data_IF_138460842676
#
_entry.id   IF_138460842676
#
_cell.length_a   1.000
_cell.length_b   1.000
_cell.length_c   1.000
_cell.angle_alpha   90.00
_cell.angle_beta   90.00
_cell.angle_gamma   90.00
#
_symmetry.space_group_name_H-M   'P 1'
#
loop_
_entity.id
_entity.type
_entity.pdbx_description
1 polymer ?
#
# COMPACT_ATOMS: atom_id res chain seq x y z
N UNK A 1 -7.69 -61.24 64.62
CA UNK A 1 -7.59 -61.86 63.84
C UNK A 1 -7.05 -60.46 62.66
N UNK A 2 -6.07 -61.45 61.93
CA UNK A 2 -5.10 -60.37 61.61
C UNK A 2 -5.59 -59.30 59.90
N UNK A 3 -5.14 -58.21 60.01
CA UNK A 3 -4.53 -57.59 58.91
C UNK A 3 -3.79 -56.45 59.15
N UNK A 4 -2.76 -56.49 58.81
CA UNK A 4 -1.60 -55.00 58.79
C UNK A 4 -1.37 -54.56 57.29
N UNK A 5 -1.00 -53.62 56.76
CA UNK A 5 -0.96 -51.99 56.40
C UNK A 5 -0.76 -52.02 54.94
N UNK A 6 -0.98 -50.43 54.54
CA UNK A 6 0.04 -50.17 54.05
C UNK A 6 -0.34 -48.69 53.35
N UNK A 7 0.58 -47.99 53.13
CA UNK A 7 0.55 -46.61 52.58
C UNK A 7 0.47 -46.36 51.26
N UNK A 8 0.06 -45.23 50.31
CA UNK A 8 0.52 -44.62 49.32
C UNK A 8 -0.02 -43.33 49.03
N UNK A 9 0.92 -42.31 49.02
CA UNK A 9 0.72 -41.20 48.39
C UNK A 9 0.96 -40.89 47.45
N UNK A 10 -0.02 -40.08 46.75
CA UNK A 10 -0.31 -40.15 45.28
C UNK A 10 0.31 -38.58 45.28
N UNK A 11 1.35 -38.67 43.99
CA UNK A 11 2.22 -37.50 43.71
C UNK A 11 1.95 -37.01 42.60
N UNK A 12 1.49 -35.29 42.01
CA UNK A 12 1.06 -35.14 40.86
C UNK A 12 -0.06 -34.64 39.96
N UNK A 13 -0.25 -33.73 39.49
CA UNK A 13 0.70 -33.21 38.45
C UNK A 13 0.07 -31.65 38.46
N UNK A 14 0.78 -30.42 38.80
CA UNK A 14 0.46 -29.36 38.58
C UNK A 14 0.86 -29.38 37.18
N UNK A 15 -0.45 -28.66 36.37
CA UNK A 15 -0.27 -28.15 35.19
C UNK A 15 0.30 -26.73 34.34
N UNK A 16 1.28 -26.48 34.85
CA UNK A 16 1.57 -25.31 34.26
C UNK A 16 1.49 -25.30 32.83
N UNK A 17 0.24 -24.37 32.90
CA UNK A 17 0.02 -23.59 31.06
C UNK A 17 1.08 -22.61 31.20
N UNK A 18 2.16 -22.83 30.50
CA UNK A 18 2.82 -21.93 29.56
C UNK A 18 2.25 -21.47 28.56
N UNK A 19 1.84 -19.79 29.63
CA UNK A 19 1.31 -18.97 28.16
C UNK A 19 2.49 -18.72 27.59
N UNK A 20 2.92 -19.18 26.03
CA UNK A 20 3.77 -18.49 25.41
C UNK A 20 3.08 -17.03 25.01
N UNK A 21 3.59 -15.68 25.58
CA UNK A 21 3.48 -15.02 25.21
C UNK A 21 4.31 -14.26 24.01
N UNK A 22 3.99 -14.56 22.69
CA UNK A 22 4.57 -14.63 21.49
C UNK A 22 4.93 -13.03 21.16
N UNK A 23 5.82 -12.90 20.47
CA UNK A 23 6.32 -11.86 20.32
C UNK A 23 5.40 -10.34 20.09
N UNK A 24 4.82 -9.78 20.54
CA UNK A 24 3.66 -8.68 20.23
C UNK A 24 4.38 -6.93 19.93
N UNK A 25 5.96 -7.26 20.56
CA UNK A 25 6.20 -5.47 20.50
C UNK A 25 7.31 -5.75 19.33
N UNK A 26 7.73 -6.51 18.78
CA UNK A 26 8.26 -6.32 17.13
C UNK A 26 7.46 -6.39 16.26
N UNK A 27 6.28 -6.87 16.10
CA UNK A 27 5.22 -6.26 15.39
C UNK A 27 4.58 -4.98 15.22
N UNK A 28 4.26 -4.19 16.60
CA UNK A 28 3.91 -3.16 16.14
C UNK A 28 4.91 -2.42 16.05
N UNK A 29 6.23 -1.68 16.20
CA UNK A 29 7.71 -1.40 16.13
C UNK A 29 8.09 -1.18 14.69
N UNK A 30 7.52 -2.44 13.81
CA UNK A 30 7.82 -2.68 12.78
C UNK A 30 6.65 -1.67 11.67
N UNK A 31 5.24 -1.74 12.06
CA UNK A 31 4.19 -1.24 11.26
C UNK A 31 4.18 0.18 11.85
N UNK A 32 4.84 0.75 12.99
CA UNK A 32 5.50 2.21 13.95
C UNK A 32 6.16 2.77 12.71
N UNK A 33 6.85 1.82 12.28
CA UNK A 33 8.33 2.49 11.72
C UNK A 33 7.91 2.66 10.55
N UNK A 34 7.02 1.64 9.79
CA UNK A 34 6.30 1.93 8.42
C UNK A 34 5.32 3.16 8.10
N UNK A 35 4.28 3.47 9.39
CA UNK A 35 3.76 4.41 9.18
C UNK A 35 4.56 5.77 9.62
N UNK A 36 5.65 5.68 10.10
CA UNK A 36 6.40 7.32 10.67
C UNK A 36 6.61 6.94 8.98
N UNK A 37 7.59 6.38 7.90
CA UNK A 37 8.17 6.63 7.40
C UNK A 37 7.12 6.94 5.88
N UNK A 38 5.95 6.32 5.81
CA UNK A 38 4.85 6.90 4.90
C UNK A 38 4.62 7.87 4.83
N UNK A 39 4.73 9.03 6.85
CA UNK A 39 4.37 10.16 6.54
C UNK A 39 5.13 11.28 6.33
N UNK A 40 6.68 10.37 6.27
CA UNK A 40 7.42 11.36 5.59
C UNK A 40 7.51 11.55 3.91
N UNK A 41 7.13 10.21 3.33
CA UNK A 41 7.06 10.46 1.82
C UNK A 41 5.95 11.20 1.20
N UNK A 42 4.73 11.02 2.12
CA UNK A 42 3.38 11.71 2.19
C UNK A 42 3.84 13.57 2.14
N UNK A 43 4.88 13.60 2.97
CA UNK A 43 5.93 15.60 2.70
C UNK A 43 6.26 15.29 1.70
N UNK A 44 7.09 14.74 1.37
CA UNK A 44 7.74 14.66 0.20
C UNK A 44 7.23 14.72 -1.03
N UNK A 45 6.02 14.04 -1.14
CA UNK A 45 5.24 14.15 -2.42
C UNK A 45 4.57 15.35 -2.09
N UNK A 46 3.55 15.67 -0.93
CA UNK A 46 3.35 17.03 -0.98
C UNK A 46 3.81 18.72 -1.03
N UNK A 47 5.48 18.00 -1.35
CA UNK A 47 6.36 19.04 -2.06
C UNK A 47 6.48 19.07 -3.60
N UNK A 48 5.38 18.10 -4.55
CA UNK A 48 5.43 17.86 -5.92
C UNK A 48 4.40 18.68 -6.15
N UNK A 49 4.29 19.72 -6.89
CA UNK A 49 3.62 20.34 -7.60
C UNK A 49 2.86 19.35 -9.09
N UNK A 50 3.82 18.51 -9.60
CA UNK A 50 3.53 17.67 -10.99
C UNK A 50 2.42 16.54 -10.08
N UNK A 51 2.53 16.25 -9.31
CA UNK A 51 1.77 15.16 -8.62
C UNK A 51 -0.13 15.73 -8.28
N UNK A 52 0.10 17.25 -7.56
CA UNK A 52 -1.01 17.58 -7.82
C UNK A 52 -1.97 17.93 -8.78
N UNK A 53 -0.97 18.55 -10.44
CA UNK A 53 -1.25 18.68 -11.17
C UNK A 53 -1.80 17.04 -12.26
N UNK A 54 -1.20 16.27 -12.23
CA UNK A 54 -2.11 14.74 -12.22
C UNK A 54 -3.28 14.07 -12.09
N UNK A 55 -3.61 14.58 -11.05
CA UNK A 55 -4.45 14.29 -9.98
C UNK A 55 -5.56 14.64 -10.31
N UNK A 56 -5.52 16.25 -10.42
CA UNK A 56 -6.54 17.68 -10.64
C UNK A 56 -6.99 17.29 -12.11
N UNK A 57 -6.30 16.76 -13.06
CA UNK A 57 -6.58 16.44 -14.64
C UNK A 57 -7.08 15.22 -14.53
N UNK A 58 -6.38 13.91 -13.74
CA UNK A 58 -6.88 12.66 -14.04
C UNK A 58 -8.19 12.63 -13.60
N UNK A 59 -8.57 12.95 -12.02
CA UNK A 59 -9.92 13.37 -11.96
C UNK A 59 -10.87 13.89 -12.53
N UNK A 60 -10.59 14.82 -13.36
CA UNK A 60 -11.41 15.81 -13.92
C UNK A 60 -11.78 14.99 -15.11
N UNK A 61 -11.49 14.34 -15.65
CA UNK A 61 -10.97 13.71 -17.16
C UNK A 61 -12.49 12.65 -16.88
N UNK A 62 -12.30 11.55 -15.58
CA UNK A 62 -12.50 10.98 -14.92
C UNK A 62 -14.06 10.42 -13.83
N UNK A 63 -13.84 11.84 -13.98
CA UNK A 63 -15.16 12.39 -12.85
C UNK A 63 -17.27 11.55 -13.67
N UNK A 64 -17.15 11.51 -14.73
CA UNK A 64 -17.98 11.32 -15.08
C UNK A 64 -18.48 9.89 -16.07
N UNK A 65 -16.86 9.54 -15.58
CA UNK A 65 -16.89 7.62 -16.48
C UNK A 65 -17.89 6.90 -15.09
N UNK A 66 -18.84 5.91 -16.03
CA UNK A 66 -19.12 5.00 -15.40
C UNK A 66 -18.35 3.49 -14.74
N UNK A 67 -18.45 2.78 -13.94
CA UNK A 67 -17.90 1.53 -14.13
C UNK A 67 -17.41 0.56 -15.28
N UNK A 68 -18.67 0.70 -16.07
CA UNK A 68 -18.16 -0.28 -17.66
C UNK A 68 -17.15 1.04 -17.92
N UNK A 69 -17.32 2.03 -18.27
CA UNK A 69 -16.59 2.29 -18.83
C UNK A 69 -14.50 2.64 -18.40
N UNK A 70 -14.22 2.86 -16.98
CA UNK A 70 -13.28 2.35 -16.04
C UNK A 70 -12.80 0.80 -16.74
N UNK A 71 -13.46 -0.35 -16.44
CA UNK A 71 -13.30 -1.44 -17.05
C UNK A 71 -12.63 -1.54 -18.20
N UNK A 72 -13.05 -1.16 -19.34
CA UNK A 72 -13.00 -0.73 -20.53
C UNK A 72 -11.36 0.15 -20.53
N UNK A 73 -11.53 0.69 -20.27
CA UNK A 73 -10.11 1.08 -19.53
C UNK A 73 -9.13 0.09 -19.33
N UNK A 74 -9.32 0.05 -18.01
CA UNK A 74 -8.78 -1.03 -17.32
C UNK A 74 -8.31 -2.43 -18.61
N UNK A 75 -9.37 -2.86 -18.81
CA UNK A 75 -8.71 -4.09 -20.33
C UNK A 75 -7.88 -2.92 -21.26
N UNK A 76 -8.30 -2.31 -21.60
CA UNK A 76 -7.14 -1.28 -22.29
C UNK A 76 -5.67 -1.14 -21.67
N UNK A 77 -5.61 -1.35 -20.45
CA UNK A 77 -4.08 -0.80 -20.06
C UNK A 77 -3.43 -2.37 -19.80
N UNK A 78 -3.85 -3.77 -19.15
CA UNK A 78 -3.86 -4.61 -19.21
C UNK A 78 -2.98 -5.30 -20.69
N UNK A 79 -4.01 -4.72 -21.58
CA UNK A 79 -3.85 -5.27 -23.45
C UNK A 79 -2.15 -4.69 -23.50
N UNK A 80 -1.77 -3.69 -23.38
CA UNK A 80 -0.48 -3.22 -22.80
C UNK A 80 0.67 -3.65 -22.25
N UNK A 81 0.04 -4.28 -21.19
CA UNK A 81 1.67 -4.59 -20.03
C UNK A 81 2.57 -5.95 -20.70
N UNK A 82 3.73 -5.21 -20.62
CA UNK A 82 5.12 -5.95 -21.49
C UNK A 82 5.02 -5.18 -22.84
N UNK A 83 4.00 -5.07 -23.56
CA UNK A 83 4.10 -4.13 -25.44
C UNK A 83 5.06 -2.89 -25.15
N UNK A 84 5.46 -3.27 -26.64
CA UNK A 84 6.60 -1.94 -26.95
C UNK A 84 5.78 -0.84 -27.29
N UNK A 85 4.41 -1.21 -27.86
CA UNK A 85 3.88 -0.14 -28.49
C UNK A 85 2.48 -0.24 -27.31
N UNK A 86 2.25 1.03 -26.23
CA UNK A 86 1.64 0.87 -24.96
C UNK A 86 0.92 2.32 -24.83
N UNK A 87 0.14 2.91 -25.58
CA UNK A 87 -0.10 4.27 -25.38
C UNK A 87 -0.72 5.00 -24.14
N UNK A 88 -1.61 3.88 -23.85
CA UNK A 88 -2.81 4.06 -22.33
C UNK A 88 -1.57 4.14 -20.85
N UNK A 89 -0.39 3.06 -21.46
CA UNK A 89 0.78 2.93 -20.37
C UNK A 89 1.27 4.23 -20.18
N UNK A 90 2.00 4.57 -21.29
CA UNK A 90 3.16 5.92 -21.51
C UNK A 90 2.66 7.07 -21.48
N UNK A 91 0.80 7.07 -21.30
CA UNK A 91 0.31 8.43 -21.00
C UNK A 91 0.31 8.82 -19.33
N UNK A 92 0.11 7.35 -18.77
CA UNK A 92 0.67 7.35 -17.07
C UNK A 92 2.09 7.46 -16.59
N UNK A 93 2.69 6.27 -17.51
CA UNK A 93 3.96 6.74 -17.01
C UNK A 93 5.28 7.51 -17.31
N UNK A 94 4.80 8.17 -18.32
CA UNK A 94 5.77 9.13 -19.35
C UNK A 94 5.67 10.23 -18.51
N UNK A 95 4.64 10.84 -17.61
CA UNK A 95 4.02 12.48 -17.30
C UNK A 95 5.18 12.68 -15.91
N UNK A 96 5.47 14.41 -15.75
CA UNK A 96 6.18 15.00 -15.13
C UNK A 96 5.91 14.57 -13.39
N UNK A 97 4.44 13.54 -13.13
CA UNK A 97 4.49 12.99 -11.90
C UNK A 97 4.86 12.17 -11.55
N UNK A 98 4.80 10.64 -12.45
CA UNK A 98 5.83 10.07 -12.33
C UNK A 98 7.04 9.79 -12.65
N UNK A 99 7.71 10.91 -13.23
CA UNK A 99 9.17 11.04 -13.23
C UNK A 99 9.67 11.87 -11.53
N UNK A 100 8.39 12.49 -10.83
CA UNK A 100 8.96 12.52 -9.67
C UNK A 100 8.81 11.58 -8.54
N UNK A 101 7.97 10.43 -8.45
CA UNK A 101 7.61 9.17 -8.18
C UNK A 101 8.81 8.53 -8.33
N UNK A 102 9.63 8.45 -9.71
CA UNK A 102 10.62 7.98 -10.10
C UNK A 102 11.93 8.30 -8.78
N UNK A 103 12.36 9.53 -9.18
CA UNK A 103 13.47 10.06 -8.41
C UNK A 103 13.02 9.73 -6.76
N UNK A 104 11.40 10.14 -6.43
CA UNK A 104 11.88 9.62 -4.82
C UNK A 104 11.49 8.34 -4.40
N UNK A 105 11.26 7.23 -5.65
CA UNK A 105 11.47 5.73 -5.07
C UNK A 105 13.01 5.57 -5.53
N UNK A 106 13.88 6.17 -6.24
CA UNK A 106 15.10 6.05 -6.65
C UNK A 106 16.29 6.79 -5.03
N UNK A 107 15.81 7.83 -4.55
CA UNK A 107 16.19 8.40 -3.62
C UNK A 107 15.98 7.69 -2.05
N UNK A 108 15.13 6.94 -2.52
CA UNK A 108 15.12 5.85 -0.97
C UNK A 108 15.65 4.49 -0.76
N UNK A 109 16.52 4.57 -2.03
CA UNK A 109 17.51 3.59 -1.78
C UNK A 109 17.20 2.34 -1.34
N UNK A 110 15.99 1.70 -2.28
CA UNK A 110 15.64 0.49 -2.07
C UNK A 110 14.60 0.39 -1.16
N UNK A 111 14.42 1.28 0.37
CA UNK A 111 13.81 1.19 0.87
C UNK A 111 11.49 1.03 0.30
N UNK A 112 11.79 2.06 -0.99
CA UNK A 112 10.56 2.16 -1.92
C UNK A 112 10.56 1.23 -3.28
N UNK A 113 9.82 0.71 -3.20
CA UNK A 113 9.86 -0.65 -4.65
C UNK A 113 8.75 -0.28 -5.35
N UNK A 114 7.43 0.42 -5.16
CA UNK A 114 6.85 1.28 -5.75
C UNK A 114 6.10 2.18 -5.25
N UNK A 115 5.78 3.49 -6.39
CA UNK A 115 4.83 4.67 -6.08
C UNK A 115 3.38 4.41 -6.56
N UNK A 116 2.16 4.57 -6.24
CA UNK A 116 0.84 4.36 -7.35
C UNK A 116 0.33 5.54 -6.32
N UNK A 117 -0.11 6.58 -7.19
CA UNK A 117 -0.91 7.72 -7.58
C UNK A 117 -2.12 7.70 -7.65
N UNK A 118 -3.50 7.41 -7.42
CA UNK A 118 -4.73 7.01 -7.99
C UNK A 118 -5.77 8.22 -7.72
N UNK A 119 -6.57 8.44 -8.86
CA UNK A 119 -7.51 9.60 -8.49
C UNK A 119 -8.47 9.09 -7.71
N UNK A 120 -9.40 10.41 -7.82
CA UNK A 120 -10.95 9.67 -6.95
C UNK A 120 -11.92 8.79 -7.52
N UNK A 121 -11.50 8.22 -8.97
CA UNK A 121 -12.66 6.73 -9.01
C UNK A 121 -11.41 5.64 -8.90
N UNK A 122 -10.10 5.64 -8.55
CA UNK A 122 -8.99 4.86 -8.30
C UNK A 122 -8.08 4.50 -9.57
N UNK A 123 -8.11 4.89 -10.81
CA UNK A 123 -7.49 4.83 -11.73
C UNK A 123 -6.30 5.87 -11.72
N UNK A 124 -5.02 5.29 -12.08
CA UNK A 124 -3.52 5.48 -12.31
C UNK A 124 -3.49 6.50 -12.70
N UNK A 125 -3.09 7.70 -11.93
CA UNK A 125 -2.84 9.60 -12.42
C UNK A 125 -1.56 9.33 -12.19
N UNK A 126 -0.21 9.04 -11.73
CA UNK A 126 0.68 8.97 -11.99
C UNK A 126 1.48 7.57 -11.00
N UNK A 127 2.51 7.24 -11.73
CA UNK A 127 2.98 5.60 -10.99
C UNK A 127 4.90 5.47 -11.36
N UNK A 128 5.35 5.02 -10.23
CA UNK A 128 6.89 4.97 -10.56
C UNK A 128 7.25 3.22 -11.40
N UNK A 129 6.53 2.72 -11.31
CA UNK A 129 6.55 1.76 -11.92
C UNK A 129 5.21 1.08 -12.71
N UNK A 130 5.30 0.18 -13.90
CA UNK A 130 4.23 -0.14 -14.56
C UNK A 130 3.34 -1.61 -13.41
N UNK A 131 1.98 -0.56 -13.39
CA UNK A 131 1.44 -1.70 -12.39
C UNK A 131 0.72 -2.59 -13.40
N UNK A 132 -0.17 -3.99 -12.82
CA UNK A 132 -1.00 -4.99 -13.33
C UNK A 132 -1.77 -4.70 -13.87
N UNK A 133 -2.75 -3.59 -14.04
CA UNK A 133 -4.01 -3.14 -14.15
C UNK A 133 -3.91 -1.50 -13.54
N UNK A 134 -4.88 -0.95 -14.17
CA UNK A 134 -5.16 0.56 -14.74
C UNK A 134 -6.02 1.01 -13.25
N UNK A 135 -6.99 0.46 -13.07
CA UNK A 135 -7.94 0.59 -12.02
C UNK A 135 -7.62 -0.01 -10.70
N UNK A 136 -7.81 0.55 -9.64
CA UNK A 136 -7.45 0.46 -8.36
C UNK A 136 -8.49 0.27 -6.89
N UNK A 137 -9.33 1.16 -8.05
CA UNK A 137 -10.55 1.89 -6.59
C UNK A 137 -11.56 0.61 -6.56
N UNK A 138 -11.08 -0.45 -6.98
CA UNK A 138 -11.93 -1.77 -5.98
C UNK A 138 -11.25 -2.51 -4.91
N UNK A 139 -9.88 -1.97 -4.74
CA UNK A 139 -9.21 -2.76 -4.34
C UNK A 139 -9.25 -1.62 -2.58
N UNK A 140 -8.57 -2.46 -1.97
CA UNK A 140 -8.31 -1.66 -0.56
C UNK A 140 -7.52 -0.75 -0.35
N UNK A 141 -6.67 -0.33 -0.88
CA UNK A 141 -5.75 0.33 -1.13
C UNK A 141 -6.57 1.90 -1.13
N UNK A 142 -7.28 1.64 -2.35
CA UNK A 142 -8.00 2.80 -2.33
C UNK A 142 -9.50 3.01 -1.77
N UNK A 143 -10.71 2.27 -1.59
CA UNK A 143 -11.78 2.03 -1.26
C UNK A 143 -11.71 2.24 0.65
N UNK A 144 -10.34 2.17 1.33
CA UNK A 144 -10.76 2.17 2.73
C UNK A 144 -9.46 3.41 2.98
N UNK A 145 -8.63 4.19 1.67
CA UNK A 145 -7.76 5.59 2.08
C UNK A 145 -8.83 6.69 1.15
N UNK A 146 -9.19 6.33 0.24
CA UNK A 146 -10.12 8.02 -0.47
C UNK A 146 -11.00 8.38 0.17
N UNK A 147 -11.26 9.74 0.41
CA UNK A 147 -11.78 10.19 1.18
C UNK A 147 -11.85 10.32 2.89
N UNK A 148 -11.21 9.40 3.07
CA UNK A 148 -11.27 8.94 4.35
C UNK A 148 -9.80 10.42 5.33
N UNK A 149 -10.27 10.49 6.48
CA UNK A 149 -9.36 11.58 7.25
C UNK A 149 -8.04 11.52 6.88
N UNK A 150 -7.62 12.60 7.30
CA UNK A 150 -5.92 12.85 7.42
C UNK A 150 -5.35 11.47 8.13
N UNK A 151 -4.33 11.27 7.80
CA UNK A 151 -3.51 10.19 9.04
C UNK A 151 -4.49 8.26 9.06
N UNK A 152 -5.20 8.03 8.09
CA UNK A 152 -5.60 7.03 7.33
C UNK A 152 -4.40 6.25 7.11
N UNK A 153 -4.33 5.13 7.65
CA UNK A 153 -3.43 4.29 6.81
C UNK A 153 -4.27 2.92 6.41
N UNK A 154 -3.78 2.64 5.25
CA UNK A 154 -4.40 0.79 4.51
C UNK A 154 -3.22 0.52 4.87
N UNK A 155 -2.48 -0.91 5.60
CA UNK A 155 -1.53 -1.68 5.10
C UNK A 155 -1.76 -3.23 4.59
N UNK A 156 -1.33 -3.88 4.04
CA UNK A 156 -1.90 -4.59 2.98
C UNK A 156 -1.04 -5.88 3.78
N UNK A 157 -1.25 -7.02 3.72
CA UNK A 157 -0.66 -8.25 4.28
C UNK A 157 1.42 -8.33 3.37
N UNK A 158 1.63 -8.42 4.31
CA UNK A 158 2.98 -9.46 3.51
C UNK A 158 3.11 -9.79 1.97
N UNK A 159 3.41 -9.68 1.12
CA UNK A 159 3.92 -10.21 -0.21
C UNK A 159 5.00 -10.56 -0.84
N UNK A 160 5.24 -11.55 -1.29
CA UNK A 160 6.17 -11.74 -2.41
C UNK A 160 5.93 -10.84 -3.63
N UNK A 161 7.10 -9.79 -3.43
CA UNK A 161 6.73 -9.35 -5.22
C UNK A 161 7.94 -9.71 -6.06
N UNK A 162 7.23 -10.81 -7.22
CA UNK A 162 8.29 -11.06 -8.02
C UNK A 162 9.14 -10.46 -8.79
N UNK A 163 8.24 -9.43 -9.48
CA UNK A 163 9.56 -7.91 -9.95
C UNK A 163 10.36 -7.13 -9.35
N UNK A 164 10.25 -7.31 -7.74
CA UNK A 164 11.76 -7.07 -7.12
C UNK A 164 12.57 -7.94 -6.68
N UNK A 165 11.29 -9.52 -6.08
CA UNK A 165 11.79 -10.31 -5.40
C UNK A 165 12.28 -9.53 -4.44
N UNK A 166 11.41 -9.16 -3.89
CA UNK A 166 11.61 -8.29 -2.05
C UNK A 166 10.38 -8.98 -1.41
N UNK A 167 10.17 -9.16 -0.19
CA UNK A 167 8.70 -9.08 0.51
C UNK A 167 8.09 -7.73 0.56
N UNK A 168 7.31 -6.96 -0.10
CA UNK A 168 6.47 -6.15 0.08
C UNK A 168 5.49 -5.56 0.80
N UNK A 169 5.52 -4.91 1.82
CA UNK A 169 4.08 -4.21 2.28
C UNK A 169 3.43 -2.84 1.64
N UNK A 170 2.20 -2.71 1.01
CA UNK A 170 2.12 -1.64 0.60
C UNK A 170 1.14 -0.51 1.79
N UNK A 171 1.38 0.36 1.67
CA UNK A 171 0.77 0.96 3.10
C UNK A 171 0.16 2.15 1.86
N UNK A 172 -1.03 2.78 1.99
CA UNK A 172 -1.56 3.48 1.35
C UNK A 172 -2.36 4.50 2.15
N UNK A 173 -2.44 5.92 1.77
CA UNK A 173 -2.88 7.29 2.42
C UNK A 173 -3.75 8.48 1.59
N UNK A 174 -4.63 8.92 1.93
CA UNK A 174 -5.39 9.77 1.57
C UNK A 174 -4.47 10.40 1.16
N UNK A 175 -5.25 11.36 -0.35
CA UNK A 175 -4.42 12.69 -0.99
C UNK A 175 -5.57 13.71 -0.96
N UNK A 176 -5.22 14.96 -0.04
CA UNK A 176 -5.59 16.52 0.04
C UNK A 176 -5.28 17.04 -0.96
N UNK A 177 -5.86 17.86 -1.49
CA UNK A 177 -5.68 19.44 -2.20
C UNK A 177 -5.13 20.29 -1.48
N UNK A 178 -3.86 20.44 -1.69
CA UNK A 178 -2.81 21.65 -0.45
C UNK A 178 -3.85 23.23 -0.76
N UNK A 179 -4.57 23.21 -2.03
CA UNK A 179 -5.06 24.45 -2.05
C UNK A 179 -6.33 24.18 -1.35
N UNK A 180 -7.66 23.65 -1.47
CA UNK A 180 -8.73 23.22 -1.10
C UNK A 180 -9.23 22.47 -0.02
N UNK A 181 -8.10 21.87 0.59
CA UNK A 181 -8.23 20.67 1.58
C UNK A 181 -9.64 19.41 0.68
N UNK A 182 -9.47 19.44 -0.03
CA UNK A 182 -10.66 18.51 -0.71
C UNK A 182 -10.05 17.04 -1.01
N UNK A 183 -10.47 15.77 -0.59
CA UNK A 183 -9.60 14.73 -1.41
C UNK A 183 -9.86 14.80 -3.03
N UNK A 184 -8.67 14.77 -3.33
CA UNK A 184 -8.42 14.13 -4.56
C UNK A 184 -8.01 12.80 -5.33
N UNK A 185 -7.69 12.11 -4.28
CA UNK A 185 -7.06 10.15 -4.14
C UNK A 185 -6.59 10.11 -3.43
N UNK A 186 -5.80 9.11 -3.16
CA UNK A 186 -4.84 8.15 -2.77
C UNK A 186 -3.91 7.79 -3.43
N UNK A 187 -2.73 7.68 -2.53
CA UNK A 187 -1.42 7.18 -3.16
C UNK A 187 -0.81 5.69 -1.87
N UNK A 188 -0.29 4.84 -2.87
CA UNK A 188 0.41 3.83 -2.44
C UNK A 188 1.70 3.87 -2.67
N UNK A 189 2.54 3.04 -1.45
CA UNK A 189 3.66 3.13 -1.16
C UNK A 189 4.05 1.78 -1.00
N UNK A 190 4.32 1.36 -2.19
CA UNK A 190 5.49 -0.18 -1.86
C UNK A 190 6.38 -0.06 -1.10
N UNK A 191 6.49 -0.70 -0.31
CA UNK A 191 7.99 -0.52 0.93
C UNK A 191 8.64 -2.07 0.88
N UNK A 192 9.94 -2.37 0.92
CA UNK A 192 10.47 -3.48 1.09
C UNK A 192 10.25 -3.76 2.43
N UNK A 193 9.39 -5.03 3.24
CA UNK A 193 9.50 -5.19 4.68
C UNK A 193 10.88 -6.36 5.24
N UNK A 194 11.84 -6.15 4.35
CA UNK A 194 13.26 -6.39 5.27
C UNK A 194 14.43 -5.35 5.40
N UNK A 195 13.08 -4.33 5.51
CA UNK A 195 13.97 -2.91 5.69
C UNK A 195 13.70 -2.46 6.80
N UNK A 196 12.63 -2.80 7.39
CA UNK A 196 11.87 -2.46 9.07
C UNK A 196 11.93 -2.89 9.96
#
# INVERSE_FOLDING_TARGET
>A
MFKIPSRAAHTGLLTALALAAGPTFAANSASDAMAAYVAELQNELAGQPAVWRALRLSSSAHASLSEDDILVLDQQWRNQVGLSDRPVVSAVLDNPASEALRVMQEAAGGQVTEIIVMDAVGLNAAISAVTSDFWQGDEAKHSETYGRPAGTLHVSDVEFDESSQTYQVQVSAPLFDPMTDAPVGAVTFGLNAEMF
#
